data_IF_079101477400
#
_entry.id   IF_079101477400
#
_cell.length_a   1.000
_cell.length_b   1.000
_cell.length_c   1.000
_cell.angle_alpha   90.00
_cell.angle_beta   90.00
_cell.angle_gamma   90.00
#
_symmetry.space_group_name_H-M   'P 1'
#
loop_
_entity.id
_entity.type
_entity.pdbx_description
1 polymer ?
#
# COMPACT_ATOMS: atom_id res chain seq x y z
N UNK A 1 5.03 7.11 -8.93
CA UNK A 1 6.66 6.87 -8.30
C UNK A 1 6.82 7.45 -6.74
N UNK A 2 7.38 6.86 -5.76
CA UNK A 2 8.20 7.58 -4.74
C UNK A 2 9.27 8.20 -4.93
N UNK A 3 9.47 8.82 -3.50
CA UNK A 3 11.17 9.59 -3.93
C UNK A 3 11.97 8.62 -3.67
N UNK A 4 13.06 8.91 -4.73
CA UNK A 4 13.69 7.33 -5.15
C UNK A 4 15.14 7.17 -4.27
N UNK A 5 15.66 7.98 -3.39
CA UNK A 5 16.86 7.89 -2.53
C UNK A 5 16.13 9.51 -1.39
N UNK A 6 16.43 9.45 -0.44
CA UNK A 6 16.44 10.66 0.40
C UNK A 6 17.75 11.86 -0.10
N UNK A 7 18.70 11.49 -1.23
CA UNK A 7 19.30 12.11 -1.74
C UNK A 7 18.30 13.25 -2.58
N UNK A 8 17.26 12.96 -3.25
CA UNK A 8 16.13 13.51 -4.00
C UNK A 8 15.63 14.48 -3.07
N UNK A 9 15.87 14.77 -1.66
CA UNK A 9 15.76 15.84 -0.76
C UNK A 9 16.12 16.87 -0.82
N UNK A 10 18.00 16.94 -1.53
CA UNK A 10 19.03 17.66 -1.43
C UNK A 10 19.11 17.79 -2.41
N UNK A 11 18.67 19.59 -3.16
CA UNK A 11 18.72 19.96 -4.70
C UNK A 11 19.98 19.80 -5.00
N UNK A 12 21.23 19.96 -4.22
CA UNK A 12 22.31 19.85 -4.79
C UNK A 12 23.27 18.82 -4.85
N UNK A 13 22.99 17.83 -4.89
CA UNK A 13 23.57 16.79 -5.38
C UNK A 13 23.36 15.74 -6.14
N UNK A 14 24.58 15.17 -7.20
CA UNK A 14 24.54 14.63 -8.20
C UNK A 14 23.37 13.05 -8.47
N UNK A 15 22.80 12.86 -8.73
CA UNK A 15 21.74 11.86 -9.22
C UNK A 15 22.37 10.27 -8.86
N UNK A 16 22.43 9.42 -7.77
CA UNK A 16 22.41 8.05 -8.68
C UNK A 16 22.47 7.42 -9.87
N UNK A 17 23.71 7.04 -10.50
CA UNK A 17 22.90 6.21 -11.66
C UNK A 17 22.03 5.17 -11.53
N UNK A 18 21.25 4.71 -10.35
CA UNK A 18 20.64 3.79 -10.30
C UNK A 18 19.37 4.66 -10.73
N UNK A 19 19.06 6.05 -10.20
CA UNK A 19 18.20 6.65 -10.38
C UNK A 19 17.75 7.10 -12.02
N UNK A 20 19.43 7.53 -12.77
CA UNK A 20 19.02 7.96 -14.19
C UNK A 20 18.55 6.58 -14.85
N UNK A 21 19.39 5.30 -14.20
CA UNK A 21 18.34 3.96 -14.97
C UNK A 21 16.90 3.84 -15.01
N UNK A 22 16.38 4.06 -13.79
CA UNK A 22 15.11 3.45 -13.35
C UNK A 22 14.35 4.95 -14.12
N UNK A 23 14.90 5.95 -14.51
CA UNK A 23 14.00 7.19 -14.48
C UNK A 23 13.79 7.16 -16.69
N UNK A 24 14.86 6.41 -17.24
CA UNK A 24 14.39 5.34 -18.48
C UNK A 24 13.33 4.66 -18.35
N UNK A 25 13.90 3.54 -17.46
CA UNK A 25 13.33 2.68 -17.80
C UNK A 25 11.49 3.36 -17.74
N UNK A 26 11.45 3.89 -16.85
CA UNK A 26 10.21 4.65 -16.37
C UNK A 26 9.36 5.13 -17.73
N UNK A 27 10.34 6.10 -18.54
CA UNK A 27 10.01 7.20 -19.74
C UNK A 27 9.59 6.01 -20.49
N UNK A 28 9.90 4.64 -20.91
CA UNK A 28 9.54 3.68 -21.55
C UNK A 28 8.00 3.01 -20.79
N UNK A 29 7.98 2.96 -19.61
CA UNK A 29 6.62 2.44 -19.45
C UNK A 29 5.65 3.59 -19.64
N UNK A 30 6.04 4.86 -19.27
CA UNK A 30 5.05 5.79 -20.27
C UNK A 30 5.23 5.60 -21.75
N UNK A 31 5.26 5.51 -22.41
CA UNK A 31 5.72 5.64 -23.87
C UNK A 31 4.67 4.34 -24.08
N UNK A 32 5.30 2.97 -23.72
CA UNK A 32 4.11 1.73 -23.44
C UNK A 32 2.85 2.48 -23.38
N UNK A 33 2.41 2.77 -22.14
CA UNK A 33 1.09 3.27 -21.64
C UNK A 33 0.38 3.85 -22.83
N UNK A 34 1.33 4.93 -23.38
CA UNK A 34 0.91 6.27 -24.27
C UNK A 34 0.31 5.09 -25.61
N UNK A 35 0.68 4.43 -25.95
CA UNK A 35 0.64 3.39 -26.81
C UNK A 35 -0.79 2.70 -26.52
N UNK A 36 -0.35 2.41 -25.52
CA UNK A 36 -1.97 0.79 -25.30
C UNK A 36 -3.48 2.17 -25.51
N UNK A 37 -2.75 2.99 -24.50
CA UNK A 37 -4.31 4.26 -24.75
C UNK A 37 -4.65 4.55 -26.28
N UNK A 38 -3.94 4.81 -26.69
CA UNK A 38 -4.15 4.94 -28.15
C UNK A 38 -4.83 4.00 -29.14
N UNK A 39 -4.15 2.78 -28.61
CA UNK A 39 -4.68 1.70 -29.57
C UNK A 39 -5.56 1.30 -28.89
N UNK A 40 -6.00 1.50 -27.16
CA UNK A 40 -7.50 0.83 -26.72
C UNK A 40 -8.53 2.18 -26.96
N UNK A 41 -8.89 3.72 -27.17
CA UNK A 41 -9.29 4.47 -27.46
C UNK A 41 -9.98 4.57 -28.92
N UNK A 42 -8.55 3.94 -29.78
CA UNK A 42 -9.03 4.20 -31.39
C UNK A 42 -9.79 3.08 -31.52
N UNK A 43 -9.51 1.77 -30.88
CA UNK A 43 -10.27 1.03 -30.97
C UNK A 43 -12.05 0.64 -30.67
N UNK A 44 -11.86 1.68 -29.17
CA UNK A 44 -13.17 1.90 -28.49
C UNK A 44 -14.20 2.53 -29.39
N UNK A 45 -13.41 3.53 -30.38
CA UNK A 45 -14.48 4.75 -31.39
C UNK A 45 -15.12 3.56 -32.55
N UNK A 46 -14.00 2.92 -33.51
CA UNK A 46 -14.27 1.99 -34.05
C UNK A 46 -15.33 1.24 -33.94
N UNK A 47 -15.20 0.51 -32.88
CA UNK A 47 -16.36 -0.41 -32.64
C UNK A 47 -17.58 0.47 -32.14
N UNK A 48 -17.89 1.47 -31.76
CA UNK A 48 -18.96 2.06 -30.91
C UNK A 48 -19.61 2.80 -32.11
N UNK A 49 -18.83 2.78 -32.99
CA UNK A 49 -19.53 3.74 -34.09
C UNK A 49 -19.46 2.09 -34.83
N UNK A 50 -20.00 1.07 -34.92
CA UNK A 50 -20.27 0.13 -35.56
C UNK A 50 -21.62 -0.68 -34.74
N UNK A 51 -21.54 0.02 -33.52
CA UNK A 51 -22.78 -0.50 -32.69
C UNK A 51 -23.90 0.56 -32.11
N UNK A 52 -23.65 1.42 -32.25
CA UNK A 52 -24.60 2.62 -32.09
C UNK A 52 -24.63 3.90 -32.94
N UNK A 53 -26.44 3.97 -33.38
CA UNK A 53 -26.26 4.78 -34.84
C UNK A 53 -25.70 6.30 -34.21
N UNK A 54 -25.84 6.87 -33.12
CA UNK A 54 -25.40 8.02 -32.38
C UNK A 54 -23.81 7.65 -31.86
N UNK A 55 -23.06 8.83 -31.66
CA UNK A 55 -21.72 8.66 -30.59
C UNK A 55 -21.24 8.52 -29.72
N UNK A 56 -21.20 7.97 -28.94
CA UNK A 56 -20.87 7.97 -27.73
C UNK A 56 -20.63 8.70 -26.89
N UNK A 57 -19.44 9.64 -27.44
CA UNK A 57 -19.40 10.95 -26.73
C UNK A 57 -19.86 12.20 -26.54
N UNK A 58 -21.31 11.98 -27.21
CA UNK A 58 -22.41 12.76 -26.73
C UNK A 58 -23.74 12.49 -26.08
N UNK A 59 -24.69 12.82 -25.27
CA UNK A 59 -25.81 12.62 -24.45
C UNK A 59 -26.84 11.92 -25.55
N UNK A 60 -27.63 11.03 -25.14
CA UNK A 60 -28.12 10.27 -26.32
C UNK A 60 -28.25 8.75 -25.52
N UNK A 61 -29.66 8.25 -26.61
CA UNK A 61 -30.53 7.00 -25.83
C UNK A 61 -29.52 6.13 -26.51
N UNK A 62 -27.95 5.67 -26.63
CA UNK A 62 -27.46 5.02 -26.77
C UNK A 62 -27.96 3.72 -27.74
N UNK A 63 -29.31 3.97 -28.61
CA UNK A 63 -29.19 3.51 -29.86
C UNK A 63 -28.69 2.18 -30.47
N UNK A 64 -28.92 0.67 -30.55
CA UNK A 64 -28.16 0.12 -31.39
C UNK A 64 -28.21 0.33 -32.86
N UNK A 65 -27.33 0.21 -33.81
CA UNK A 65 -27.63 0.20 -35.20
C UNK A 65 -28.55 -0.95 -35.78
N UNK A 66 -29.69 -0.69 -37.16
CA UNK A 66 -30.55 -1.81 -37.43
C UNK A 66 -30.03 -2.46 -37.65
N UNK A 67 -28.91 -2.76 -38.31
CA UNK A 67 -28.23 -4.51 -38.42
C UNK A 67 -28.27 -5.43 -36.85
N UNK A 68 -27.51 -4.61 -36.32
CA UNK A 68 -27.26 -5.21 -34.78
C UNK A 68 -28.99 -5.74 -33.97
N UNK A 69 -29.78 -4.51 -33.93
CA UNK A 69 -31.22 -5.01 -33.78
C UNK A 69 -31.74 -5.88 -33.97
N UNK A 70 -31.87 -6.16 -35.57
CA UNK A 70 -32.40 -7.26 -36.13
C UNK A 70 -31.68 -8.41 -35.96
N UNK A 71 -30.48 -8.50 -35.89
CA UNK A 71 -29.70 -9.78 -35.31
C UNK A 71 -30.10 -10.14 -33.92
N UNK A 72 -30.19 -9.48 -33.22
CA UNK A 72 -30.77 -9.88 -31.42
C UNK A 72 -31.94 -9.92 -31.48
N UNK A 73 -33.40 -8.95 -32.07
CA UNK A 73 -34.57 -9.41 -31.52
C UNK A 73 -35.18 -10.15 -31.47
N UNK A 74 -34.73 -11.40 -31.96
CA UNK A 74 -35.64 -12.81 -31.57
C UNK A 74 -34.40 -13.84 -31.10
N UNK A 75 -33.69 -13.56 -30.16
CA UNK A 75 -32.41 -14.35 -29.69
C UNK A 75 -32.41 -14.09 -28.12
N UNK A 76 -33.04 -15.61 -27.69
CA UNK A 76 -32.75 -15.40 -26.43
C UNK A 76 -31.51 -16.71 -26.13
N UNK A 77 -30.81 -16.13 -25.28
CA UNK A 77 -29.59 -17.25 -24.34
C UNK A 77 -29.23 -17.42 -23.43
N UNK A 78 -29.09 -18.50 -22.44
CA UNK A 78 -29.33 -18.40 -21.19
C UNK A 78 -27.22 -18.66 -20.72
N UNK A 79 -26.88 -17.70 -20.23
CA UNK A 79 -25.27 -17.74 -20.19
C UNK A 79 -25.00 -18.41 -18.40
N UNK A 80 -24.58 -19.28 -18.65
CA UNK A 80 -24.51 -19.79 -16.84
C UNK A 80 -22.59 -19.06 -17.10
N UNK A 81 -22.55 -17.76 -16.01
CA UNK A 81 -21.00 -17.99 -16.07
C UNK A 81 -20.92 -18.29 -14.18
N UNK A 82 -19.67 -18.93 -14.16
CA UNK A 82 -19.01 -19.55 -12.89
C UNK A 82 -18.96 -19.02 -12.00
N UNK A 83 -18.37 -17.36 -12.21
CA UNK A 83 -18.20 -16.40 -11.77
C UNK A 83 -18.74 -14.84 -12.37
N UNK A 84 -19.32 -14.18 -11.67
CA UNK A 84 -20.23 -12.75 -11.71
C UNK A 84 -19.82 -11.96 -10.65
N UNK A 85 -18.72 -10.97 -10.73
CA UNK A 85 -18.69 -10.07 -9.44
C UNK A 85 -18.17 -11.17 -7.85
N UNK A 86 -19.57 -11.27 -6.94
CA UNK A 86 -18.78 -12.22 -5.83
C UNK A 86 -19.41 -13.23 -6.10
N UNK A 87 -20.74 -13.27 -6.86
CA UNK A 87 -21.22 -14.60 -6.71
C UNK A 87 -20.89 -15.43 -7.86
N UNK A 88 -21.01 -17.30 -7.34
CA UNK A 88 -20.60 -18.48 -7.97
C UNK A 88 -22.26 -18.88 -8.28
N UNK A 89 -21.74 -19.48 -9.89
CA UNK A 89 -22.98 -20.31 -10.23
C UNK A 89 -24.02 -19.46 -11.07
N UNK A 90 -24.05 -18.18 -11.22
CA UNK A 90 -24.81 -17.28 -12.10
C UNK A 90 -25.97 -17.69 -13.11
N UNK A 91 -27.05 -18.13 -12.92
CA UNK A 91 -27.57 -18.17 -14.88
C UNK A 91 -28.20 -16.78 -15.13
N UNK A 92 -27.77 -16.24 -16.44
CA UNK A 92 -28.47 -14.75 -16.33
C UNK A 92 -29.20 -15.26 -17.56
N UNK A 93 -30.74 -15.07 -17.89
CA UNK A 93 -31.19 -15.19 -19.21
C UNK A 93 -31.21 -13.97 -20.51
N UNK A 94 -30.63 -13.54 -21.36
CA UNK A 94 -30.10 -12.66 -22.27
C UNK A 94 -31.02 -12.67 -23.36
N UNK A 95 -32.03 -11.82 -23.37
CA UNK A 95 -33.05 -11.27 -24.01
C UNK A 95 -32.81 -10.17 -25.00
N UNK A 96 -33.79 -9.99 -25.78
CA UNK A 96 -33.69 -8.37 -26.65
C UNK A 96 -33.56 -7.36 -26.02
N UNK A 97 -34.05 -7.15 -25.41
CA UNK A 97 -34.24 -6.08 -24.52
C UNK A 97 -33.10 -5.75 -23.63
N UNK A 98 -33.01 -7.09 -22.61
CA UNK A 98 -31.69 -7.16 -21.79
C UNK A 98 -30.13 -6.79 -22.67
N UNK A 99 -30.31 -7.15 -24.04
CA UNK A 99 -29.15 -7.38 -24.47
C UNK A 99 -29.10 -5.91 -24.48
N UNK A 100 -29.36 -5.30 -25.23
CA UNK A 100 -29.59 -3.77 -25.58
C UNK A 100 -29.27 -2.28 -24.34
N UNK A 101 -29.75 -3.05 -22.94
CA UNK A 101 -29.59 -2.01 -21.95
C UNK A 101 -27.90 -2.68 -21.61
N UNK A 102 -27.48 -3.82 -21.91
CA UNK A 102 -26.17 -4.23 -21.23
C UNK A 102 -24.96 -3.83 -22.06
N UNK A 103 -25.32 -3.51 -23.44
CA UNK A 103 -24.49 -3.04 -24.44
C UNK A 103 -24.18 -1.58 -24.71
N UNK A 104 -25.37 -0.64 -24.05
CA UNK A 104 -25.53 0.65 -23.87
C UNK A 104 -24.42 0.70 -22.18
N UNK A 105 -25.36 -0.25 -21.38
CA UNK A 105 -24.18 -0.12 -20.02
C UNK A 105 -22.49 -0.20 -20.07
N UNK A 106 -22.23 -1.54 -20.86
CA UNK A 106 -20.98 -1.71 -21.13
C UNK A 106 -20.35 -0.43 -22.09
N UNK A 107 -20.88 0.10 -23.10
CA UNK A 107 -20.55 1.03 -23.98
C UNK A 107 -19.99 2.61 -22.74
N UNK A 108 -20.88 2.50 -21.70
CA UNK A 108 -20.60 3.86 -21.03
C UNK A 108 -19.38 3.14 -19.76
N UNK A 109 -19.21 2.56 -19.56
CA UNK A 109 -17.88 1.34 -18.28
C UNK A 109 -17.19 1.59 -19.37
N UNK A 110 -16.99 0.78 -20.17
CA UNK A 110 -15.45 1.61 -21.57
C UNK A 110 -15.16 3.08 -21.77
N UNK A 111 -16.18 4.19 -21.09
CA UNK A 111 -16.04 5.27 -21.59
C UNK A 111 -15.31 5.48 -20.68
N UNK A 112 -16.08 5.15 -19.41
CA UNK A 112 -14.81 5.84 -18.13
C UNK A 112 -13.60 4.94 -17.85
N UNK A 113 -13.66 4.36 -18.36
CA UNK A 113 -12.54 3.17 -18.67
C UNK A 113 -10.66 4.56 -19.46
N UNK A 114 -11.63 4.69 -20.51
CA UNK A 114 -10.70 5.47 -21.55
C UNK A 114 -10.87 6.93 -20.80
N UNK A 115 -11.43 7.58 -19.79
CA UNK A 115 -11.19 8.95 -19.28
C UNK A 115 -9.79 8.18 -18.19
N UNK A 116 -10.06 7.40 -17.31
CA UNK A 116 -9.81 7.02 -16.00
C UNK A 116 -7.91 6.71 -16.46
N UNK A 117 -8.22 6.25 -18.08
CA UNK A 117 -6.95 5.71 -18.25
C UNK A 117 -5.70 7.02 -18.65
N UNK A 118 -6.90 7.95 -19.46
CA UNK A 118 -5.89 9.17 -19.86
C UNK A 118 -5.68 9.60 -18.52
N UNK A 119 -6.53 9.98 -17.06
CA UNK A 119 -6.60 10.54 -16.41
C UNK A 119 -5.08 9.98 -15.40
N UNK A 120 -4.87 8.35 -15.60
CA UNK A 120 -3.85 7.83 -15.08
C UNK A 120 -2.34 8.20 -15.73
N UNK A 121 -2.11 8.26 -16.77
CA UNK A 121 -1.27 8.94 -18.13
C UNK A 121 -0.65 10.19 -17.60
N UNK A 122 -2.06 11.58 -17.69
CA UNK A 122 -1.54 12.77 -17.50
C UNK A 122 -1.10 12.63 -16.39
N UNK A 123 -1.20 12.15 -15.25
CA UNK A 123 -0.76 11.83 -13.93
C UNK A 123 0.19 11.94 -13.36
N UNK A 124 0.27 10.57 -14.35
CA UNK A 124 1.81 10.08 -14.01
C UNK A 124 3.01 10.31 -14.78
N UNK A 125 2.53 11.64 -16.01
CA UNK A 125 3.19 11.59 -16.55
C UNK A 125 3.86 13.37 -15.67
N UNK A 126 2.75 14.08 -14.98
CA UNK A 126 3.38 14.92 -14.21
C UNK A 126 4.39 14.38 -13.07
N UNK A 127 4.05 13.28 -12.52
CA UNK A 127 4.70 12.70 -11.01
C UNK A 127 6.22 12.11 -11.97
N UNK A 128 6.55 12.18 -12.82
CA UNK A 128 7.69 11.76 -13.61
C UNK A 128 8.10 13.03 -14.04
N UNK A 129 7.82 14.21 -14.40
CA UNK A 129 8.43 15.31 -14.43
C UNK A 129 8.82 15.83 -13.19
N UNK A 130 7.80 16.05 -11.95
CA UNK A 130 8.09 16.06 -10.99
C UNK A 130 9.68 15.29 -10.09
N UNK A 131 9.73 13.86 -10.50
CA UNK A 131 10.96 13.64 -10.58
C UNK A 131 12.35 13.72 -11.67
N UNK A 132 12.14 14.55 -12.83
CA UNK A 132 13.03 14.93 -13.36
C UNK A 132 13.26 16.13 -13.01
N UNK A 133 12.24 17.12 -12.66
CA UNK A 133 12.96 18.20 -12.04
C UNK A 133 13.34 18.46 -10.81
N UNK A 134 13.65 17.06 -10.03
CA UNK A 134 14.16 16.79 -8.44
C UNK A 134 12.70 17.76 -7.46
N UNK A 135 12.40 18.34 -7.91
CA UNK A 135 10.92 18.87 -7.31
C UNK A 135 10.40 17.74 -6.11
N UNK A 136 10.79 18.42 -4.81
CA UNK A 136 9.85 17.77 -3.60
C UNK A 136 8.58 18.15 -2.60
N UNK A 137 8.70 19.54 -3.06
CA UNK A 137 7.73 20.76 -2.04
C UNK A 137 7.56 21.82 -3.11
N UNK A 138 6.41 22.70 -3.47
CA UNK A 138 5.95 24.12 -3.92
C UNK A 138 5.41 24.17 -2.44
N UNK A 139 6.04 25.80 -2.42
CA UNK A 139 5.44 26.27 -1.76
C UNK A 139 4.79 27.48 -2.97
N UNK A 140 3.26 27.84 -2.13
CA UNK A 140 3.06 28.99 -3.34
C UNK A 140 1.82 29.14 -1.90
N UNK A 141 2.18 30.93 -1.82
CA UNK A 141 1.34 31.37 -0.64
C UNK A 141 1.65 30.57 0.54
N UNK A 142 0.32 30.22 0.89
CA UNK A 142 -0.22 29.21 2.10
C UNK A 142 -0.56 27.70 1.51
N UNK A 143 0.30 27.32 0.01
CA UNK A 143 -0.09 26.13 -0.21
C UNK A 143 0.93 25.44 -0.56
N UNK A 144 0.96 24.14 0.30
CA UNK A 144 1.92 23.20 0.06
C UNK A 144 1.90 22.25 -0.28
N UNK A 145 2.16 21.99 -1.73
CA UNK A 145 1.95 20.69 -2.65
C UNK A 145 2.96 19.91 -2.29
N UNK A 146 3.30 18.94 -2.23
CA UNK A 146 3.81 17.56 -1.70
C UNK A 146 3.79 16.37 -3.04
N UNK A 147 4.84 16.45 -3.34
CA UNK A 147 5.20 15.38 -4.18
C UNK A 147 4.19 13.95 -4.16
N UNK A 148 3.86 13.94 -2.70
CA UNK A 148 3.16 12.63 -2.05
C UNK A 148 2.14 12.62 -3.25
N UNK A 149 1.40 13.77 -3.01
CA UNK A 149 0.41 14.04 -3.49
C UNK A 149 -0.09 13.66 -4.59
N UNK A 150 0.63 13.69 -5.43
CA UNK A 150 0.91 13.18 -7.21
C UNK A 150 0.82 11.83 -7.09
N UNK A 151 1.68 11.34 -6.20
CA UNK A 151 1.81 9.99 -5.67
C UNK A 151 0.86 9.41 -5.72
N UNK A 152 -0.04 9.81 -4.59
CA UNK A 152 -1.05 9.03 -4.23
C UNK A 152 -2.86 9.22 -5.55
N UNK A 153 -2.49 10.28 -5.69
CA UNK A 153 -3.62 10.96 -6.84
C UNK A 153 -3.49 9.31 -8.11
N UNK A 154 -1.96 9.17 -8.20
CA UNK A 154 -1.82 8.75 -9.53
C UNK A 154 -2.31 6.99 -9.60
N UNK A 155 -1.71 6.59 -7.94
CA UNK A 155 -2.40 5.40 -7.36
C UNK A 155 -3.79 4.97 -7.36
N UNK A 156 -4.63 5.68 -6.86
CA UNK A 156 -6.02 5.78 -7.13
C UNK A 156 -6.56 6.34 -7.87
N UNK A 157 -6.31 6.76 -9.34
CA UNK A 157 -6.32 6.67 -10.27
C UNK A 157 -6.19 5.41 -10.78
N UNK A 158 -5.28 4.83 -10.80
CA UNK A 158 -5.27 3.65 -11.27
C UNK A 158 -5.84 1.96 -10.55
N UNK A 159 -5.81 2.62 -9.30
CA UNK A 159 -6.73 1.80 -8.53
C UNK A 159 -8.48 2.14 -8.72
N UNK A 160 -8.73 2.68 -9.42
CA UNK A 160 -10.05 3.52 -9.99
C UNK A 160 -10.40 2.74 -11.57
N UNK A 161 -9.36 2.73 -12.38
CA UNK A 161 -8.89 2.11 -13.40
C UNK A 161 -9.16 0.53 -13.81
N UNK A 162 -8.75 -0.06 -12.55
CA UNK A 162 -8.68 -1.05 -12.37
C UNK A 162 -9.84 -1.81 -12.14
N UNK A 163 -10.62 -1.32 -11.06
CA UNK A 163 -12.05 -1.55 -11.21
C UNK A 163 -12.83 -1.56 -11.67
N UNK A 164 -12.75 -0.18 -13.04
CA UNK A 164 -13.64 -0.13 -13.84
C UNK A 164 -13.22 -1.38 -14.90
N UNK A 165 -12.09 -1.53 -15.44
CA UNK A 165 -11.47 -2.97 -16.22
C UNK A 165 -12.02 -4.19 -15.35
N UNK A 166 -12.17 -4.70 -14.42
CA UNK A 166 -12.88 -5.49 -13.88
C UNK A 166 -14.78 -5.83 -14.05
N UNK A 167 -14.99 -4.52 -13.44
CA UNK A 167 -16.39 -4.09 -14.28
C UNK A 167 -16.76 -3.95 -15.40
N UNK A 168 -15.92 -3.88 -16.08
CA UNK A 168 -16.32 -4.16 -17.80
C UNK A 168 -16.23 -5.60 -18.08
N UNK A 169 -15.42 -6.55 -17.70
CA UNK A 169 -14.67 -7.81 -18.13
C UNK A 169 -16.33 -8.88 -17.94
N UNK A 170 -16.99 -9.06 -16.79
CA UNK A 170 -18.09 -9.83 -16.53
C UNK A 170 -18.98 -9.59 -17.66
N UNK A 171 -19.54 -8.34 -17.85
CA UNK A 171 -20.76 -8.33 -18.86
C UNK A 171 -19.94 -8.48 -20.36
N UNK A 172 -18.86 -7.76 -20.57
CA UNK A 172 -18.53 -8.32 -21.84
C UNK A 172 -18.55 -9.75 -22.00
N UNK A 173 -17.96 -10.94 -21.12
CA UNK A 173 -17.92 -12.18 -21.44
C UNK A 173 -19.45 -12.60 -21.49
N UNK A 174 -20.32 -12.51 -20.81
CA UNK A 174 -21.51 -12.86 -20.99
C UNK A 174 -22.31 -12.42 -22.42
N UNK A 175 -22.50 -10.90 -22.80
CA UNK A 175 -22.67 -10.68 -23.99
C UNK A 175 -21.92 -11.04 -25.47
N UNK A 176 -20.26 -11.43 -25.08
CA UNK A 176 -19.96 -12.38 -26.37
C UNK A 176 -20.51 -13.83 -26.41
N UNK A 177 -21.32 -14.29 -25.04
CA UNK A 177 -21.41 -15.52 -25.24
C UNK A 177 -22.97 -15.79 -25.48
N UNK A 178 -23.98 -14.65 -25.57
CA UNK A 178 -24.77 -14.30 -26.20
C UNK A 178 -24.73 -14.21 -27.52
N UNK A 179 -24.08 -13.33 -28.38
CA UNK A 179 -23.90 -12.75 -29.73
C UNK A 179 -23.41 -14.14 -30.08
N UNK A 180 -22.67 -14.78 -29.55
CA UNK A 180 -21.44 -16.07 -30.26
C UNK A 180 -23.06 -17.06 -30.60
N UNK A 181 -23.58 -17.44 -29.81
CA UNK A 181 -25.19 -17.93 -29.60
C UNK A 181 -26.06 -17.20 -30.81
N UNK A 182 -26.59 -16.48 -30.88
CA UNK A 182 -27.10 -15.85 -31.75
C UNK A 182 -26.77 -15.32 -33.73
N UNK A 183 -25.82 -16.50 -33.71
CA UNK A 183 -25.36 -16.67 -34.92
C UNK A 183 -24.89 -15.66 -35.63
N UNK A 184 -24.75 -14.59 -35.05
CA UNK A 184 -23.57 -13.66 -35.43
C UNK A 184 -22.48 -13.72 -35.62
N UNK A 185 -22.08 -14.30 -36.71
CA UNK A 185 -20.99 -14.35 -37.69
C UNK A 185 -19.66 -13.19 -37.79
N UNK A 186 -19.78 -12.01 -36.57
CA UNK A 186 -19.62 -10.96 -36.71
C UNK A 186 -18.72 -9.90 -35.36
N UNK A 187 -17.92 -11.10 -34.71
CA UNK A 187 -16.91 -10.55 -34.34
C UNK A 187 -15.95 -9.03 -34.52
N UNK A 188 -16.81 -8.73 -35.70
CA UNK A 188 -16.09 -7.12 -36.03
C UNK A 188 -17.56 -5.89 -35.70
N UNK A 189 -18.48 -6.61 -35.47
CA UNK A 189 -19.45 -5.86 -35.21
C UNK A 189 -20.00 -5.65 -33.28
N UNK A 190 -18.86 -6.65 -32.81
CA UNK A 190 -19.16 -6.50 -31.23
C UNK A 190 -17.71 -4.93 -30.70
N UNK A 191 -18.34 -4.12 -30.48
CA UNK A 191 -17.56 -3.04 -29.70
C UNK A 191 -16.71 -3.14 -28.94
N UNK A 192 -15.84 -4.72 -28.38
CA UNK A 192 -15.14 -5.19 -27.46
C UNK A 192 -14.71 -6.04 -27.35
N UNK A 193 -14.70 -6.43 -28.60
CA UNK A 193 -13.32 -7.55 -28.91
C UNK A 193 -11.84 -7.65 -28.17
N UNK A 194 -11.31 -6.60 -27.12
CA UNK A 194 -9.86 -6.87 -26.96
C UNK A 194 -9.93 -5.21 -25.37
N UNK A 195 -9.77 -6.22 -24.26
CA UNK A 195 -9.80 -6.00 -23.37
C UNK A 195 -8.16 -5.44 -22.73
N UNK A 196 -7.24 -6.03 -24.07
CA UNK A 196 -5.72 -6.52 -24.07
C UNK A 196 -4.72 -4.77 -23.60
N UNK A 197 -5.28 -4.35 -24.41
CA UNK A 197 -4.27 -3.17 -23.82
C UNK A 197 -4.64 -2.37 -22.94
N UNK A 198 -5.50 -2.18 -22.35
CA UNK A 198 -6.31 -1.98 -20.68
C UNK A 198 -5.43 -2.75 -20.10
N UNK A 199 -5.10 -3.99 -19.83
CA UNK A 199 -4.74 -5.42 -19.20
C UNK A 199 -3.18 -4.67 -19.27
N UNK A 200 -2.61 -4.60 -20.39
CA UNK A 200 -0.97 -4.19 -20.45
C UNK A 200 -0.85 -2.85 -19.96
N UNK A 201 -1.68 -1.82 -20.19
CA UNK A 201 -1.26 -0.52 -19.30
C UNK A 201 -1.29 -0.84 -18.28
N UNK A 202 -2.09 -1.73 -17.37
CA UNK A 202 -2.84 -1.95 -15.88
C UNK A 202 -1.39 -2.42 -15.44
N UNK A 203 -1.38 -3.67 -16.02
CA UNK A 203 0.42 -4.28 -15.26
C UNK A 203 1.32 -3.46 -15.54
N UNK A 204 1.56 -3.26 -16.43
CA UNK A 204 3.01 -2.24 -17.02
C UNK A 204 2.96 -0.88 -15.61
N UNK A 205 1.83 -0.50 -15.62
CA UNK A 205 1.88 0.44 -14.17
C UNK A 205 1.99 0.18 -13.00
N UNK A 206 1.53 -1.06 -12.89
CA UNK A 206 2.21 -1.84 -11.33
C UNK A 206 3.19 -2.43 -11.31
N UNK A 207 4.02 -2.86 -12.43
CA UNK A 207 5.21 -3.08 -12.64
C UNK A 207 6.44 -2.58 -12.31
N UNK A 208 5.97 -0.96 -12.52
CA UNK A 208 6.43 0.49 -12.76
C UNK A 208 6.85 0.92 -11.37
N UNK A 209 5.62 0.65 -10.61
CA UNK A 209 5.28 1.01 -9.01
C UNK A 209 6.54 0.16 -8.25
N UNK A 210 5.76 -1.25 -8.47
CA UNK A 210 6.75 -2.29 -7.14
C UNK A 210 8.43 -1.94 -8.10
N UNK A 211 8.81 -1.78 -9.07
CA UNK A 211 10.24 -1.83 -9.69
C UNK A 211 10.92 -0.55 -8.68
N UNK A 212 10.19 0.11 -9.07
CA UNK A 212 10.28 1.80 -8.20
C UNK A 212 10.77 1.70 -6.29
N UNK A 213 9.38 1.08 -6.33
CA UNK A 213 9.47 0.33 -4.33
C UNK A 213 10.64 -0.33 -4.24
N UNK A 214 11.04 -1.59 -5.19
CA UNK A 214 12.30 -2.20 -5.08
C UNK A 214 13.06 -1.35 -5.09
N UNK A 215 13.75 -0.25 -6.15
CA UNK A 215 15.15 0.71 -6.37
C UNK A 215 15.09 1.34 -5.49
N UNK A 216 13.85 1.70 -4.71
CA UNK A 216 13.62 2.80 -3.36
C UNK A 216 14.31 2.18 -2.00
N UNK A 217 13.98 0.96 -1.76
CA UNK A 217 13.99 0.15 -0.70
C UNK A 217 16.06 0.07 -0.39
N UNK A 218 16.10 -0.20 -1.88
CA UNK A 218 17.22 -1.05 -2.32
C UNK A 218 18.94 0.34 -2.10
N UNK A 219 17.97 1.93 -1.72
CA UNK A 219 18.74 3.16 -1.63
C UNK A 219 18.40 3.34 -0.69
N UNK A 220 17.34 3.18 -0.12
CA UNK A 220 17.16 3.63 1.31
C UNK A 220 17.90 2.66 2.66
N UNK A 221 18.25 1.63 1.92
CA UNK A 221 19.32 0.70 2.98
C UNK A 221 20.46 1.32 3.21
N UNK A 222 20.82 1.24 4.42
CA UNK A 222 21.67 2.01 4.87
C UNK A 222 23.53 1.25 4.03
N UNK A 223 23.42 2.18 2.87
CA UNK A 223 24.33 1.45 2.00
C UNK A 223 25.82 1.98 2.85
N UNK A 224 27.04 1.27 3.25
CA UNK A 224 27.97 1.73 3.75
C UNK A 224 28.94 2.75 2.80
N UNK A 225 28.46 3.10 2.24
CA UNK A 225 29.47 4.02 1.10
C UNK A 225 28.88 5.13 0.19
N UNK A 226 27.74 5.75 0.51
CA UNK A 226 27.14 7.14 0.01
C UNK A 226 26.70 8.13 1.53
N UNK A 227 27.57 7.64 2.53
CA UNK A 227 27.35 8.95 3.24
C UNK A 227 28.76 10.20 2.68
N UNK A 228 28.35 11.56 3.19
CA UNK A 228 29.45 12.18 3.07
C UNK A 228 29.88 11.93 4.56
N UNK A 229 31.70 11.98 4.55
CA UNK A 229 32.33 12.40 5.81
C UNK A 229 31.73 12.74 6.79
N UNK A 230 30.86 13.98 6.58
CA UNK A 230 29.69 14.82 7.97
C UNK A 230 28.87 13.65 7.86
N UNK A 231 28.42 13.02 7.44
CA UNK A 231 27.10 12.11 7.97
C UNK A 231 28.19 10.72 8.24
N UNK A 232 29.18 10.54 7.91
CA UNK A 232 29.93 9.07 8.60
C UNK A 232 29.92 9.66 9.75
N UNK A 233 30.74 11.10 10.35
CA UNK A 233 30.99 11.45 11.43
C UNK A 233 29.79 11.42 12.87
N UNK A 234 28.14 12.00 11.60
CA UNK A 234 27.32 11.98 12.49
C UNK A 234 27.07 10.90 13.05
N UNK A 235 26.74 9.52 11.77
CA UNK A 235 26.33 8.16 12.43
C UNK A 235 27.36 7.48 13.33
N UNK A 236 28.62 7.56 13.13
CA UNK A 236 29.34 7.16 14.32
C UNK A 236 28.92 7.99 15.65
N UNK A 237 28.72 8.86 15.75
CA UNK A 237 28.69 10.13 16.63
C UNK A 237 27.25 9.41 17.88
N UNK A 238 26.13 9.24 16.50
CA UNK A 238 25.22 8.62 16.75
C UNK A 238 25.08 7.03 17.61
N UNK A 239 25.73 6.26 16.78
CA UNK A 239 26.18 4.69 17.44
C UNK A 239 26.86 4.65 18.45
N UNK A 240 28.20 5.79 18.61
CA UNK A 240 28.64 5.72 20.27
C UNK A 240 27.48 6.03 20.96
N UNK A 241 26.54 7.58 20.68
CA UNK A 241 25.33 7.57 21.53
C UNK A 241 24.77 6.65 21.87
N UNK A 242 24.44 5.68 21.36
CA UNK A 242 23.20 4.70 21.17
C UNK A 242 23.88 3.70 22.14
N UNK A 243 25.11 3.19 21.98
CA UNK A 243 26.38 2.53 22.26
C UNK A 243 26.18 2.63 23.92
N UNK A 244 26.59 3.98 24.38
CA UNK A 244 26.64 5.04 25.89
C UNK A 244 25.13 4.98 26.39
N UNK A 245 24.09 4.57 25.85
CA UNK A 245 23.31 4.56 26.45
C UNK A 245 22.45 3.26 26.72
N UNK A 246 23.04 2.42 26.17
CA UNK A 246 23.03 1.17 26.40
C UNK A 246 23.59 0.37 27.37
N UNK A 247 24.97 0.84 27.31
CA UNK A 247 25.71 0.55 28.26
C UNK A 247 25.13 1.97 29.67
N UNK A 248 24.08 2.66 30.20
CA UNK A 248 24.14 3.25 30.83
C UNK A 248 22.83 2.40 31.70
N UNK A 249 21.69 1.87 30.75
CA UNK A 249 20.86 1.54 30.63
C UNK A 249 20.67 0.21 31.63
N UNK A 250 22.47 -0.82 31.23
CA UNK A 250 22.86 -1.94 31.77
C UNK A 250 23.37 -1.57 33.18
N UNK A 251 23.98 -0.44 33.44
CA UNK A 251 24.76 -0.39 34.88
C UNK A 251 23.13 0.41 35.51
N UNK A 252 22.41 1.01 34.90
CA UNK A 252 20.64 1.36 35.82
C UNK A 252 20.08 0.18 36.35
N UNK A 253 20.34 -0.72 35.27
CA UNK A 253 19.12 -2.27 35.39
C UNK A 253 19.71 -2.90 36.51
N UNK A 254 21.17 -3.37 36.71
CA UNK A 254 22.54 -3.78 37.32
C UNK A 254 21.99 -3.01 38.92
N UNK A 255 21.90 -1.65 39.01
CA UNK A 255 21.79 -0.88 39.81
C UNK A 255 20.22 -1.48 40.80
N UNK A 256 19.36 -0.64 40.00
CA UNK A 256 18.04 -1.56 40.46
C UNK A 256 17.83 -2.87 40.85
N UNK A 257 18.66 -3.74 40.30
CA UNK A 257 18.71 -5.09 40.72
C UNK A 257 19.18 -5.52 41.99
N UNK A 258 20.55 -4.67 42.21
CA UNK A 258 21.28 -4.67 43.24
C UNK A 258 20.05 -4.11 44.44
N UNK A 259 19.40 -3.16 44.38
CA UNK A 259 18.33 -2.06 45.34
C UNK A 259 17.15 -3.14 45.49
N UNK A 260 16.80 -3.77 44.93
CA UNK A 260 15.39 -4.87 44.23
C UNK A 260 15.94 -5.83 45.45
N UNK A 261 17.19 -6.42 45.08
CA UNK A 261 17.55 -7.70 46.05
C UNK A 261 17.67 -6.84 47.70
N UNK A 262 18.36 -5.74 47.87
CA UNK A 262 18.28 -5.46 49.26
C UNK A 262 16.87 -4.91 49.82
N UNK A 263 16.19 -4.68 49.07
CA UNK A 263 14.51 -4.73 50.05
C UNK A 263 13.85 -5.70 49.86
N UNK A 264 14.38 -6.98 49.29
CA UNK A 264 13.40 -8.06 49.41
C UNK A 264 14.44 -8.37 50.18
N UNK A 265 15.68 -8.67 50.71
CA UNK A 265 16.14 -9.13 52.13
C UNK A 265 15.84 -8.36 53.15
N UNK A 266 15.56 -6.97 53.09
CA UNK A 266 15.19 -5.94 54.49
C UNK A 266 13.54 -6.73 54.48
N UNK A 267 12.64 -6.87 53.36
CA UNK A 267 11.20 -7.84 53.76
C UNK A 267 11.04 -8.81 54.63
N UNK A 268 12.24 -9.89 53.56
CA UNK A 268 12.41 -11.16 54.41
C UNK A 268 12.60 -10.92 56.04
N UNK A 269 13.47 -9.56 56.28
CA UNK A 269 14.16 -9.63 57.55
C UNK A 269 12.58 -8.96 58.62
N UNK A 270 12.15 -8.59 58.07
CA UNK A 270 10.96 -7.81 59.03
C UNK A 270 10.20 -8.62 58.86
N UNK A 271 9.53 -9.81 57.92
CA UNK A 271 8.69 -10.99 57.84
C UNK A 271 9.19 -11.97 58.91
N UNK A 272 10.64 -12.54 59.43
CA UNK A 272 11.02 -13.04 59.95
C UNK A 272 11.30 -12.57 61.85
N UNK A 273 11.24 -11.24 61.57
CA UNK A 273 11.40 -10.40 63.26
C UNK A 273 9.92 -10.18 63.54
N UNK A 274 8.84 -9.62 62.37
CA UNK A 274 7.06 -10.31 62.43
C UNK A 274 7.42 -11.75 63.66
N UNK A 275 7.24 -12.15 62.92
CA UNK A 275 7.19 -13.86 63.06
C UNK A 275 7.79 -14.34 64.64
N UNK A 276 9.36 -13.67 64.65
CA UNK A 276 9.68 -14.02 65.62
C UNK A 276 8.93 -13.40 67.18
N UNK A 277 8.34 -11.72 66.44
CA UNK A 277 7.80 -11.32 67.48
C UNK A 277 6.15 -11.79 68.23
N UNK A 278 5.36 -12.78 66.96
CA UNK A 278 4.03 -13.21 66.99
C UNK A 278 4.27 -14.44 67.70
N UNK A 279 5.74 -15.20 67.71
CA UNK A 279 5.88 -16.85 68.48
C UNK A 279 6.67 -16.62 70.13
N UNK A 280 6.33 -15.01 70.68
CA UNK A 280 6.71 -14.64 72.10
C UNK A 280 8.21 -15.26 72.47
N UNK A 281 9.05 -15.26 71.45
CA UNK A 281 10.39 -15.78 71.78
C UNK A 281 11.18 -14.38 72.61
N UNK A 282 10.82 -14.33 73.69
CA UNK A 282 12.09 -12.89 74.28
C UNK A 282 13.10 -13.81 74.90
N UNK A 283 14.44 -13.47 74.71
CA UNK A 283 15.63 -14.03 74.78
C UNK A 283 15.58 -14.18 76.34
N UNK A 284 15.84 -15.65 76.63
CA UNK A 284 16.47 -16.12 77.68
C UNK A 284 18.07 -16.52 77.12
N UNK A 285 19.12 -16.24 77.80
CA UNK A 285 20.47 -16.66 77.88
C UNK A 285 20.65 -18.18 78.69
N UNK A 286 21.34 -19.28 77.79
CA UNK A 286 20.94 -20.45 77.88
C UNK A 286 22.34 -21.30 76.75
N UNK A 287 23.16 -21.46 77.53
CA UNK A 287 24.14 -22.97 76.68
C UNK A 287 23.56 -23.79 75.90
N UNK A 288 24.78 -23.78 74.76
CA UNK A 288 25.39 -24.92 73.73
C UNK A 288 23.91 -25.69 73.91
N UNK A 289 24.01 -26.28 72.18
CA UNK A 289 23.84 -27.39 71.49
C UNK A 289 24.02 -27.60 70.03
N UNK A 290 24.24 -28.09 69.46
CA UNK A 290 24.39 -28.03 67.80
C UNK A 290 22.97 -28.79 67.23
N UNK A 291 22.57 -28.71 66.67
CA UNK A 291 21.29 -29.34 65.91
C UNK A 291 21.22 -28.74 64.30
N UNK A 292 22.06 -29.75 63.42
CA UNK A 292 21.33 -29.69 62.20
C UNK A 292 20.34 -29.35 61.56
N UNK A 293 20.19 -28.40 60.61
CA UNK A 293 18.84 -28.48 60.14
C UNK A 293 19.06 -28.08 58.84
N UNK A 294 18.64 -29.40 58.15
CA UNK A 294 18.32 -29.39 56.95
C UNK A 294 17.81 -28.61 55.33
N UNK A 295 19.09 -28.94 54.47
CA UNK A 295 18.52 -28.83 53.17
C UNK A 295 16.65 -29.13 52.54
N UNK A 296 16.62 -28.01 52.21
CA UNK A 296 15.36 -27.80 51.42
C UNK A 296 15.02 -26.46 51.17
N UNK A 297 15.43 -26.26 50.10
CA UNK A 297 15.56 -25.13 49.11
C UNK A 297 13.95 -24.68 49.03
N UNK A 298 13.90 -23.49 49.28
CA UNK A 298 12.38 -22.89 49.27
C UNK A 298 11.91 -22.53 47.45
N UNK A 299 10.78 -23.27 46.98
CA UNK A 299 10.33 -23.26 45.86
C UNK A 299 9.78 -21.65 45.52
N UNK A 300 10.67 -20.84 44.61
CA UNK A 300 10.37 -19.76 44.77
C UNK A 300 9.14 -19.47 43.71
N UNK A 301 7.81 -19.52 44.45
CA UNK A 301 6.99 -18.91 43.88
C UNK A 301 6.98 -17.82 43.24
N UNK A 302 6.87 -17.12 41.73
CA UNK A 302 7.63 -16.57 40.71
C UNK A 302 6.00 -15.51 41.18
N UNK A 303 5.81 -14.34 41.67
CA UNK A 303 4.65 -13.46 42.18
C UNK A 303 5.28 -12.85 40.80
N UNK A 304 4.52 -13.02 39.15
CA UNK A 304 4.87 -11.51 38.11
C UNK A 304 3.74 -10.48 39.06
N UNK A 305 4.94 -9.66 39.33
CA UNK A 305 4.15 -8.32 39.54
C UNK A 305 4.06 -7.84 38.06
N UNK A 306 2.89 -6.95 37.95
CA UNK A 306 2.65 -5.98 36.76
C UNK A 306 3.48 -5.43 36.37
N UNK A 307 3.85 -4.99 35.03
CA UNK A 307 4.95 -4.21 34.12
C UNK A 307 4.34 -2.89 34.31
N UNK A 308 5.11 -1.85 34.95
CA UNK A 308 4.70 -0.34 34.68
C UNK A 308 4.47 -0.37 33.48
N UNK A 309 3.34 -0.28 33.05
CA UNK A 309 2.77 0.12 31.83
C UNK A 309 3.82 1.68 31.04
N UNK A 310 4.73 1.62 30.35
CA UNK A 310 5.34 2.75 29.84
C UNK A 310 4.51 3.31 29.01
N UNK A 311 3.39 3.86 29.54
CA UNK A 311 2.45 5.09 28.82
C UNK A 311 3.01 6.56 29.03
N UNK A 312 4.19 6.99 28.47
CA UNK A 312 4.32 8.18 28.56
C UNK A 312 4.91 8.77 27.11
N UNK A 313 4.03 8.99 26.31
CA UNK A 313 4.65 9.75 25.13
C UNK A 313 5.40 10.83 25.17
N UNK A 314 6.55 11.24 24.67
CA UNK A 314 7.27 12.37 25.18
C UNK A 314 6.31 13.85 24.29
N UNK A 315 6.43 14.48 25.05
CA UNK A 315 5.84 15.91 25.16
C UNK A 315 7.10 16.49 24.36
N UNK A 316 7.13 17.00 22.59
CA UNK A 316 8.08 17.74 22.42
C UNK A 316 7.67 19.36 22.81
N UNK A 317 8.38 19.76 23.74
CA UNK A 317 8.18 21.15 23.59
C UNK A 317 9.15 21.91 22.88
N UNK A 318 7.98 22.60 21.62
CA UNK A 318 8.16 23.33 20.55
C UNK A 318 9.54 24.85 21.22
N UNK A 319 10.76 24.67 21.32
CA UNK A 319 11.62 25.67 21.23
C UNK A 319 11.18 26.57 20.11
N UNK A 320 10.79 27.43 19.88
CA UNK A 320 10.79 28.92 18.99
C UNK A 320 12.36 29.48 18.93
N UNK A 321 12.63 28.43 18.01
CA UNK A 321 14.13 29.78 17.14
C UNK A 321 13.51 30.72 16.66
N UNK A 322 13.58 32.03 16.66
CA UNK A 322 13.60 33.10 15.87
C UNK A 322 15.18 33.14 15.73
N UNK A 323 15.65 33.32 14.28
CA UNK A 323 16.34 34.15 13.82
C UNK A 323 16.53 34.25 12.42
#
# INVERSE_FOLDING_TARGET
MHVVSDLQRRPKKARLKSEFLITKFYSLCTLLQLVCVVVYTTQYCIYAKRTFVNSVWKPNDLQLTPSLSWLVKNCSHRVTETYIYAFSGVSVLVSSESAEEMLAELAARMLWTVFFSIAVLVIGVANRFAVKKNFFEFTWRNFVVRKDLLFAADVVCLSLLARAFFMADAPRRILLSYMEHCNSGLKGYMPYCSLTPLFIFIITSCFAYVLGGVVYLFNTLPKHGVMSEEEIVEYEKWKQRRQERAREMKRMQEEIRKENLRRHLMVESEAFFAERDTLGLTASAGDGTSAMLSTEAPQQHYVMHPQPQVGAKPVYREEAYTH
#
